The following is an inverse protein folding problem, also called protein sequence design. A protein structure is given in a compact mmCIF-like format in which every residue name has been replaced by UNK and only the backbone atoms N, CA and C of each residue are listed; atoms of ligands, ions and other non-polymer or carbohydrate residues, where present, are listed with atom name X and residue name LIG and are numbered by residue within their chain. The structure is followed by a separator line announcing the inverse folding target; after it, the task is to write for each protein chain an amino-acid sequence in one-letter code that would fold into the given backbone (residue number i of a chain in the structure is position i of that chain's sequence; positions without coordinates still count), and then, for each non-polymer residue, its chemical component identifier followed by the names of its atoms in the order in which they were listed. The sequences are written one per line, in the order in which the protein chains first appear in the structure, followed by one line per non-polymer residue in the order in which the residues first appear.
data_IF_835582690992
#
_entry.id   IF_835582690992
#
_cell.length_a   1.000
_cell.length_b   1.000
_cell.length_c   1.000
_cell.angle_alpha   90.00
_cell.angle_beta   90.00
_cell.angle_gamma   90.00
#
_symmetry.space_group_name_H-M   'P 1'
#
loop_
_entity.id
_entity.type
_entity.pdbx_description
1 polymer ?
#
# COMPACT_ATOMS: atom_id res chain seq x y z
N UNK A 1 6.18 19.32 30.00
CA UNK A 1 6.00 19.04 28.94
C UNK A 1 6.35 17.65 29.12
N UNK A 2 5.34 16.67 29.57
CA UNK A 2 5.54 14.81 29.48
C UNK A 2 6.03 14.72 28.11
N UNK A 3 7.30 14.00 28.43
CA UNK A 3 8.30 14.07 27.41
C UNK A 3 7.41 12.46 26.64
N UNK A 4 7.33 12.87 25.22
CA UNK A 4 6.81 11.66 24.12
C UNK A 4 7.14 10.45 24.64
N UNK A 5 6.98 9.56 25.58
CA UNK A 5 7.70 8.22 25.32
C UNK A 5 6.93 7.19 24.35
N UNK A 6 7.40 7.80 23.42
CA UNK A 6 6.77 6.94 21.99
C UNK A 6 7.31 5.44 21.60
N UNK A 7 6.42 4.80 22.56
CA UNK A 7 7.14 3.49 22.75
C UNK A 7 5.84 2.59 21.77
N UNK A 8 5.14 3.37 21.07
CA UNK A 8 4.31 2.68 19.99
C UNK A 8 5.10 2.26 18.78
N UNK A 9 4.45 1.26 18.22
CA UNK A 9 4.71 0.73 16.99
C UNK A 9 3.69 -0.32 16.38
N UNK A 10 3.75 0.55 15.10
CA UNK A 10 2.70 -0.27 14.21
C UNK A 10 2.89 -0.50 12.78
N UNK A 11 3.49 -1.25 12.67
CA UNK A 11 4.13 -1.81 11.62
C UNK A 11 4.12 -3.03 11.07
N UNK A 12 3.74 -3.27 9.76
CA UNK A 12 3.09 -4.32 8.99
C UNK A 12 4.53 -4.94 7.62
N UNK A 13 4.14 -5.68 7.67
CA UNK A 13 4.99 -6.28 6.36
C UNK A 13 4.41 -7.79 6.20
N UNK A 14 3.74 -6.97 4.85
CA UNK A 14 3.28 -8.32 4.19
C UNK A 14 3.35 -9.23 2.89
N UNK A 15 3.55 -9.97 2.27
CA UNK A 15 3.99 -10.93 1.43
C UNK A 15 2.78 -11.74 0.22
N UNK A 16 1.89 -11.17 -0.22
CA UNK A 16 0.90 -11.57 -1.30
C UNK A 16 1.08 -11.45 -2.38
N UNK A 17 -0.53 -11.32 -3.35
CA UNK A 17 -0.39 -11.82 -4.95
C UNK A 17 -1.41 -10.44 -4.96
N UNK A 18 -1.26 -9.66 -5.69
CA UNK A 18 -2.19 -8.32 -6.37
C UNK A 18 -2.85 -9.44 -6.77
N UNK A 19 -4.68 -8.79 -6.36
CA UNK A 19 -5.81 -9.57 -6.69
C UNK A 19 -6.52 -8.82 -8.18
N UNK A 20 -6.00 -7.76 -8.18
CA UNK A 20 -6.88 -6.68 -9.47
C UNK A 20 -5.79 -5.67 -9.32
N UNK A 21 -5.97 -5.30 -11.12
CA UNK A 21 -5.02 -3.55 -10.78
C UNK A 21 -5.11 -2.91 -10.08
N UNK A 22 -4.26 -2.03 -9.56
CA UNK A 22 -4.31 -0.83 -8.59
C UNK A 22 -5.38 -0.08 -9.27
N UNK A 23 -6.05 0.69 -8.51
CA UNK A 23 -7.19 1.90 -8.65
C UNK A 23 -7.01 3.19 -8.04
N UNK A 24 -6.52 4.36 -9.04
CA UNK A 24 -5.77 5.21 -8.70
C UNK A 24 -7.10 6.35 -8.71
N UNK A 25 -7.11 7.18 -7.52
CA UNK A 25 -7.93 8.70 -7.31
C UNK A 25 -6.79 9.55 -6.96
N UNK A 26 -7.48 10.91 -7.61
CA UNK A 26 -6.28 11.82 -6.75
C UNK A 26 -7.36 12.30 -6.08
N UNK A 27 -6.70 12.80 -4.69
CA UNK A 27 -6.98 13.92 -3.88
C UNK A 27 -6.75 14.97 -3.81
N UNK A 28 -7.31 15.90 -3.07
CA UNK A 28 -6.60 17.21 -2.93
C UNK A 28 -7.10 18.47 -3.13
N UNK A 29 -7.57 19.33 -3.24
CA UNK A 29 -8.15 20.68 -4.05
C UNK A 29 -7.61 20.82 -5.38
N UNK A 30 -6.37 20.39 -5.41
CA UNK A 30 -6.04 20.53 -6.55
C UNK A 30 -5.82 19.20 -7.94
N UNK A 31 -6.16 18.06 -6.94
CA UNK A 31 -5.94 17.03 -7.53
C UNK A 31 -4.83 16.37 -7.32
N UNK A 32 -3.47 17.15 -6.76
CA UNK A 32 -1.92 16.94 -6.80
C UNK A 32 -1.42 15.74 -5.85
N UNK A 33 -2.52 14.72 -5.31
CA UNK A 33 -2.02 13.79 -4.86
C UNK A 33 -2.76 12.40 -5.04
N UNK A 34 -1.67 11.42 -5.69
CA UNK A 34 -2.33 10.26 -6.33
C UNK A 34 -2.49 9.43 -4.96
N UNK A 35 -3.51 8.79 -4.64
CA UNK A 35 -3.93 7.71 -4.13
C UNK A 35 -4.23 6.16 -4.86
N UNK A 36 -3.14 5.49 -4.26
CA UNK A 36 -3.94 3.86 -5.04
C UNK A 36 -4.61 2.91 -4.03
N UNK A 37 -5.36 2.48 -4.55
CA UNK A 37 -5.86 1.10 -3.59
C UNK A 37 -5.87 -0.24 -4.34
N UNK A 38 -5.52 -1.60 -3.56
CA UNK A 38 -5.41 -2.21 -4.64
C UNK A 38 -5.57 -3.55 -3.08
N UNK A 39 -5.96 -4.89 -3.42
CA UNK A 39 -6.16 -5.77 -2.33
C UNK A 39 -5.12 -6.65 -2.87
N UNK A 40 -4.40 -7.01 -2.02
CA UNK A 40 -3.48 -8.31 -1.64
C UNK A 40 -3.99 -9.56 -1.08
N UNK A 41 -3.85 -10.83 -1.52
CA UNK A 41 -4.20 -12.21 -1.22
C UNK A 41 -3.14 -12.47 -0.33
N UNK A 42 -2.80 -12.84 0.60
CA UNK A 42 -1.96 -13.53 1.51
C UNK A 42 -1.97 -14.66 2.04
N UNK A 43 -1.58 -15.76 1.39
CA UNK A 43 -1.85 -17.16 2.10
C UNK A 43 -1.63 -17.54 3.30
N UNK A 44 -2.49 -17.98 3.70
CA UNK A 44 -2.59 -18.61 5.25
C UNK A 44 -1.37 -19.39 5.37
N UNK A 45 -0.92 -19.79 6.27
CA UNK A 45 0.19 -20.78 6.38
C UNK A 45 -0.46 -22.18 7.18
N UNK A 46 -1.61 -22.34 7.73
CA UNK A 46 -1.78 -23.10 8.26
C UNK A 46 -3.43 -23.32 7.68
N UNK A 47 -4.26 -23.96 6.85
CA UNK A 47 -5.10 -24.51 6.32
C UNK A 47 -5.90 -25.67 6.81
N UNK A 48 -7.22 -25.54 7.13
CA UNK A 48 -8.14 -26.36 7.51
C UNK A 48 -9.28 -27.00 6.51
N UNK A 49 -9.26 -28.30 6.14
CA UNK A 49 -10.22 -28.39 5.02
C UNK A 49 -11.07 -27.32 5.21
N UNK A 50 -12.10 -26.88 3.77
CA UNK A 50 -13.47 -25.82 3.70
C UNK A 50 -12.84 -24.86 4.40
N UNK A 51 -11.94 -24.23 4.64
CA UNK A 51 -11.44 -23.01 5.16
C UNK A 51 -10.66 -21.94 4.01
N UNK A 52 -11.14 -20.36 4.01
CA UNK A 52 -10.44 -19.71 2.87
C UNK A 52 -9.15 -19.56 3.07
N UNK A 53 -8.34 -19.90 2.13
CA UNK A 53 -7.21 -19.96 1.53
C UNK A 53 -6.28 -18.87 1.67
N UNK A 54 -6.74 -17.58 1.75
CA UNK A 54 -5.95 -16.53 1.97
C UNK A 54 -6.98 -15.65 2.77
N UNK A 55 -6.16 -14.50 3.38
CA UNK A 55 -6.73 -13.56 3.59
C UNK A 55 -6.40 -12.20 2.70
N UNK A 56 -7.68 -11.97 2.34
CA UNK A 56 -7.90 -10.51 1.53
C UNK A 56 -7.03 -8.87 2.18
N UNK A 57 -6.82 -8.27 2.62
CA UNK A 57 -6.02 -7.13 2.55
C UNK A 57 -6.37 -5.90 1.79
N UNK A 58 -6.99 -5.09 2.23
CA UNK A 58 -7.02 -3.80 1.53
C UNK A 58 -6.02 -2.81 1.59
N UNK A 59 -5.02 -2.39 0.58
CA UNK A 59 -4.02 -1.46 0.65
C UNK A 59 -4.63 -0.40 0.36
N UNK A 60 -3.57 1.15 0.88
CA UNK A 60 -3.92 1.83 0.19
C UNK A 60 -2.26 2.83 0.07
N UNK A 61 -1.87 3.23 -0.88
CA UNK A 61 -0.33 4.16 -1.01
C UNK A 61 -0.76 5.18 -1.33
N UNK A 62 0.06 6.35 -1.38
CA UNK A 62 -0.31 7.47 -1.78
C UNK A 62 0.82 8.60 -2.32
N UNK A 63 0.47 9.45 -3.19
CA UNK A 63 1.52 10.13 -3.62
C UNK A 63 2.10 9.54 -4.80
N UNK A 64 4.23 9.42 -4.92
CA UNK A 64 4.65 8.64 -5.47
C UNK A 64 4.47 7.65 -5.64
N UNK A 65 4.43 6.84 -4.27
CA UNK A 65 4.32 5.35 -4.00
C UNK A 65 2.96 4.77 -5.32
N UNK A 66 1.80 5.60 -4.84
CA UNK A 66 1.09 5.04 -5.57
C UNK A 66 0.82 5.45 -7.37
N UNK A 67 1.12 6.20 -7.73
CA UNK A 67 1.87 6.64 -8.78
C UNK A 67 2.97 5.21 -9.39
N UNK A 68 3.90 4.40 -8.66
CA UNK A 68 4.56 3.63 -8.88
C UNK A 68 3.92 2.25 -8.64
N UNK A 69 2.54 2.14 -7.98
CA UNK A 69 2.11 0.98 -8.05
C UNK A 69 0.87 0.91 -9.26
N UNK A 70 0.27 2.28 -9.89
CA UNK A 70 -0.37 2.20 -11.24
C UNK A 70 0.49 1.70 -12.08
N UNK A 71 1.85 2.14 -12.16
CA UNK A 71 2.61 1.76 -13.73
C UNK A 71 3.17 0.34 -13.80
N UNK A 72 3.56 0.01 -12.60
CA UNK A 72 4.34 -1.37 -12.28
C UNK A 72 3.44 -2.56 -11.68
N UNK A 73 2.26 -2.32 -11.29
CA UNK A 73 1.57 -3.22 -10.05
C UNK A 73 0.68 -3.69 -11.19
N UNK A 74 0.58 -4.97 -11.05
CA UNK A 74 -0.44 -5.96 -11.95
C UNK A 74 -1.05 -6.53 -11.08
N UNK A 75 -2.26 -7.52 -11.58
CA UNK A 75 -2.76 -7.91 -11.26
C UNK A 75 -1.98 -9.50 -11.32
N UNK A 76 -2.26 -10.33 -10.38
CA UNK A 76 -1.20 -11.22 -10.11
C UNK A 76 0.32 -11.54 -9.67
N UNK A 77 0.53 -9.80 -9.97
CA UNK A 77 1.86 -9.88 -9.35
C UNK A 77 2.13 -10.08 -7.59
N UNK A 78 3.51 -11.08 -7.55
CA UNK A 78 3.80 -11.36 -6.04
C UNK A 78 4.60 -10.16 -5.82
N UNK A 79 4.09 -9.33 -4.72
CA UNK A 79 4.98 -8.41 -3.96
C UNK A 79 5.32 -8.62 -2.59
N UNK A 80 5.85 -7.99 -2.02
CA UNK A 80 6.50 -7.46 -0.19
C UNK A 80 5.99 -6.00 -0.34
N UNK A 81 5.02 -6.11 0.78
CA UNK A 81 5.27 -4.39 0.88
C UNK A 81 5.15 -4.49 2.45
N UNK A 82 5.90 -2.92 2.78
CA UNK A 82 5.68 -2.72 4.28
C UNK A 82 5.26 -1.16 4.11
N UNK A 83 4.55 -1.38 5.69
CA UNK A 83 3.73 0.08 6.01
C UNK A 83 2.80 -0.22 7.59
N UNK A 84 1.92 0.46 7.51
CA UNK A 84 0.70 0.52 9.13
C UNK A 84 -0.05 0.04 8.84
N UNK A 85 -1.02 -0.09 9.78
CA UNK A 85 -2.30 -0.54 9.93
C UNK A 85 -2.99 0.65 10.34
N UNK A 86 -4.47 1.42 9.66
CA UNK A 86 -4.95 2.12 9.67
C UNK A 86 -6.28 1.35 10.10
N UNK A 87 -6.91 1.78 10.81
CA UNK A 87 -8.73 1.99 11.25
C UNK A 87 -9.37 3.03 11.16
N UNK A 88 -10.90 3.25 10.35
CA UNK A 88 -11.61 4.39 9.93
C UNK A 88 -12.66 3.14 9.76
N UNK A 89 -13.55 5.08 10.15
CA UNK A 89 -15.16 4.85 9.88
C UNK A 89 -15.84 5.54 9.19
N UNK A 90 -16.92 5.12 8.82
CA UNK A 90 -17.95 6.23 7.48
C UNK A 90 -19.13 5.39 8.09
N UNK A 91 -20.46 6.29 7.80
CA UNK A 91 -21.65 6.09 8.08
C UNK A 91 -21.79 5.93 6.25
N UNK A 92 -22.91 4.88 6.08
CA UNK A 92 -23.56 4.10 5.35
C UNK A 92 -25.22 5.07 4.83
N UNK A 93 -25.21 4.90 3.20
CA UNK A 93 -26.39 5.76 3.31
C UNK A 93 -27.83 5.58 4.08
N UNK A 94 -28.14 4.26 4.61
CA UNK A 94 -28.98 4.16 6.07
C UNK A 94 -28.63 4.27 7.20
N UNK A 95 -27.45 5.36 7.22
CA UNK A 95 -26.77 5.81 8.70
C UNK A 95 -26.38 4.37 9.68
N UNK A 96 -26.16 3.68 9.23
CA UNK A 96 -24.77 2.38 9.46
C UNK A 96 -23.61 2.76 9.66
N UNK A 97 -22.89 2.71 10.43
CA UNK A 97 -21.40 2.70 10.61
C UNK A 97 -20.65 1.80 10.93
N UNK A 98 -19.77 2.07 9.36
CA UNK A 98 -19.29 0.97 8.94
C UNK A 98 -17.99 1.18 9.40
N UNK A 99 -17.13 0.36 9.88
CA UNK A 99 -15.83 0.21 10.27
C UNK A 99 -14.66 -0.16 8.97
N UNK A 100 -13.71 0.00 8.69
CA UNK A 100 -12.74 -0.30 8.00
C UNK A 100 -11.09 -0.35 8.69
N UNK A 101 -10.51 -1.25 8.11
CA UNK A 101 -8.88 -1.29 8.18
C UNK A 101 -8.02 -1.71 7.17
N UNK A 102 -7.34 -0.72 6.80
CA UNK A 102 -6.89 -0.81 5.56
C UNK A 102 -5.54 -0.52 6.30
N UNK A 103 -4.35 -1.18 5.10
CA UNK A 103 -2.71 -1.34 5.44
C UNK A 103 -2.37 0.08 4.35
N UNK A 104 -1.62 1.04 5.07
CA UNK A 104 -1.37 1.83 4.39
C UNK A 104 0.32 1.53 4.24
N UNK A 105 0.61 1.42 2.77
CA UNK A 105 1.62 1.29 2.27
C UNK A 105 2.63 2.20 2.15
N UNK A 106 3.96 2.15 2.62
CA UNK A 106 4.84 3.00 2.81
C UNK A 106 6.23 2.50 1.78
N UNK A 107 6.36 1.44 1.77
CA UNK A 107 7.32 0.54 0.75
C UNK A 107 7.33 -0.38 0.37
N UNK A 108 7.11 -0.51 -0.83
CA UNK A 108 7.05 -2.16 -2.34
C UNK A 108 8.22 -2.81 -2.39
N UNK A 109 8.27 -4.06 -2.52
CA UNK A 109 9.38 -4.60 -3.26
C UNK A 109 8.82 -5.83 -3.56
N UNK A 110 9.07 -6.22 -4.97
CA UNK A 110 8.82 -6.76 -5.92
C UNK A 110 9.62 -8.76 -5.44
N UNK A 111 8.45 -9.96 -5.23
CA UNK A 111 8.91 -10.91 -4.79
C UNK A 111 8.91 -11.86 -5.69
N UNK A 112 9.10 -11.66 -7.17
CA UNK A 112 8.75 -12.72 -8.44
C UNK A 112 10.04 -13.40 -8.37
N UNK A 113 10.20 -14.90 -8.56
CA UNK A 113 11.25 -15.34 -8.68
C UNK A 113 11.08 -15.18 -9.83
N UNK A 114 12.34 -15.41 -10.61
CA UNK A 114 13.29 -15.92 -12.19
C UNK A 114 12.73 -16.69 -12.63
N UNK A 115 11.84 -17.44 -12.09
CA UNK A 115 11.61 -18.54 -12.85
C UNK A 115 10.01 -19.15 -13.21
N UNK A 116 9.45 -18.19 -13.13
CA UNK A 116 7.70 -17.75 -13.51
C UNK A 116 7.72 -16.91 -14.46
N UNK A 117 8.09 -17.91 -15.62
CA UNK A 117 7.99 -17.58 -17.50
C UNK A 117 6.57 -16.56 -17.61
N UNK A 118 7.25 -15.13 -17.24
CA UNK A 118 6.83 -13.57 -16.99
C UNK A 118 8.23 -13.08 -17.52
N UNK A 119 7.80 -12.80 -19.35
CA UNK A 119 8.95 -12.73 -20.26
C UNK A 119 9.82 -11.04 -19.37
N UNK A 120 10.55 -10.55 -21.10
CA UNK A 120 11.15 -9.54 -20.77
C UNK A 120 10.82 -7.92 -19.79
N UNK A 121 9.83 -7.80 -19.08
CA UNK A 121 9.29 -7.02 -18.73
C UNK A 121 9.39 -6.73 -17.06
N UNK A 122 9.87 -7.94 -16.71
CA UNK A 122 10.17 -8.45 -15.40
C UNK A 122 12.06 -7.81 -15.12
N UNK A 123 12.80 -7.19 -15.98
CA UNK A 123 13.81 -6.80 -15.95
C UNK A 123 13.99 -5.37 -15.71
N UNK A 124 12.95 -4.93 -16.46
CA UNK A 124 12.74 -3.38 -16.94
C UNK A 124 11.91 -2.90 -15.82
N UNK A 125 10.99 -3.37 -14.86
CA UNK A 125 10.42 -3.22 -13.76
C UNK A 125 11.43 -3.63 -12.47
N UNK A 126 12.22 -4.36 -12.83
CA UNK A 126 13.17 -4.14 -11.40
C UNK A 126 14.31 -3.06 -11.65
N UNK A 127 14.50 -2.62 -12.81
CA UNK A 127 15.64 -1.17 -13.26
C UNK A 127 14.80 0.12 -12.28
N UNK A 128 13.67 -0.22 -12.91
CA UNK A 128 12.62 1.04 -12.86
C UNK A 128 12.86 1.45 -11.04
N UNK A 129 12.05 0.27 -10.23
CA UNK A 129 11.80 0.47 -9.01
C UNK A 129 13.63 0.78 -8.19
N UNK A 130 14.62 0.19 -9.04
CA UNK A 130 16.14 0.70 -8.77
C UNK A 130 15.87 2.35 -8.62
N UNK A 131 15.36 2.50 -9.39
CA UNK A 131 15.90 3.72 -9.87
C UNK A 131 15.23 4.71 -8.73
N UNK A 132 13.71 4.37 -8.94
CA UNK A 132 12.75 4.90 -7.90
C UNK A 132 12.65 4.69 -6.56
N UNK A 133 13.57 3.77 -5.91
CA UNK A 133 13.95 4.00 -4.70
C UNK A 133 15.46 4.27 -4.43
N UNK A 134 16.35 5.10 -5.33
CA UNK A 134 17.22 5.90 -5.43
C UNK A 134 16.43 7.45 -5.20
N UNK A 135 15.80 7.92 -6.03
CA UNK A 135 15.03 8.97 -6.18
C UNK A 135 14.12 9.37 -4.66
N UNK A 136 13.22 8.39 -4.21
CA UNK A 136 13.27 8.79 -2.63
C UNK A 136 14.12 8.79 -1.65
N UNK A 137 14.95 8.08 -1.79
CA UNK A 137 16.71 8.27 -0.73
C UNK A 137 16.89 9.42 -0.75
N UNK A 138 17.02 10.18 -2.30
CA UNK A 138 17.50 11.54 -2.37
C UNK A 138 16.49 12.53 -2.29
N UNK A 139 15.28 12.19 -2.47
CA UNK A 139 14.22 13.33 -1.62
C UNK A 139 13.69 13.68 -0.20
N UNK A 140 14.23 12.67 0.26
CA UNK A 140 13.76 11.95 1.88
C UNK A 140 15.21 13.22 2.59
N UNK A 141 15.63 13.12 2.04
CA UNK A 141 16.89 13.81 2.42
C UNK A 141 17.07 15.83 2.84
N UNK A 142 15.19 16.43 1.65
CA UNK A 142 15.32 17.80 1.39
C UNK A 142 13.67 17.32 2.51
N UNK A 143 12.69 16.80 3.01
CA UNK A 143 11.74 16.99 3.31
C UNK A 143 12.40 17.68 4.99
N UNK A 144 11.95 18.66 5.35
CA UNK A 144 11.84 19.10 6.82
C UNK A 144 10.55 18.71 7.28
N UNK A 145 10.60 18.42 8.24
CA UNK A 145 9.56 17.67 9.15
C UNK A 145 8.08 17.68 9.51
N UNK A 146 7.52 18.74 8.87
CA UNK A 146 6.39 19.63 9.25
C UNK A 146 5.28 19.26 8.34
N UNK A 147 5.29 18.13 7.42
CA UNK A 147 4.14 18.01 6.35
C UNK A 147 4.06 16.45 6.64
N UNK A 148 3.06 15.94 7.58
CA UNK A 148 2.32 14.84 7.53
C UNK A 148 1.17 15.08 7.49
N UNK A 149 0.76 14.72 6.45
CA UNK A 149 -1.04 15.23 6.24
C UNK A 149 -1.40 14.02 6.78
N UNK A 150 -2.56 14.88 7.24
CA UNK A 150 -3.62 13.77 8.24
C UNK A 150 -4.29 12.74 7.22
N UNK A 151 -3.64 11.83 7.47
CA UNK A 151 -4.24 10.50 6.74
C UNK A 151 -5.50 9.95 6.99
N UNK A 152 -5.98 10.60 8.10
CA UNK A 152 -7.41 9.96 8.24
C UNK A 152 -8.39 10.54 7.69
N UNK A 153 -8.44 12.28 7.34
CA UNK A 153 -9.52 12.92 6.21
C UNK A 153 -9.45 12.47 4.71
N UNK A 154 -7.97 11.56 4.26
CA UNK A 154 -7.85 11.31 2.91
C UNK A 154 -8.46 9.96 2.86
N UNK A 155 -8.57 8.70 3.70
CA UNK A 155 -9.08 7.48 3.32
C UNK A 155 -10.75 8.29 3.63
N UNK A 156 -11.05 8.89 4.23
CA UNK A 156 -12.86 9.18 4.33
C UNK A 156 -13.12 9.75 3.25
N UNK A 157 -12.40 10.46 2.39
CA UNK A 157 -12.81 11.09 1.10
C UNK A 157 -12.83 10.11 -0.17
N UNK A 158 -12.29 9.06 -0.38
CA UNK A 158 -12.64 7.41 -1.13
C UNK A 158 -14.12 6.62 -0.96
#
# INVERSE_FOLDING_TARGET
MPGKDVTTMNRVILMGRLTKNPEIKYAGKDNDMAVARYTLAVNRKYKRDGEQEADFISCVTFGKSAEFAQKYLHKGMRIVIGGRISTGSYKDKDGKTIYTTDVIVEEHEFAQNKDSGAGADSLETLKAYQEFCHDLSFSESKRNHNDTPDDGRLIKAL
#
